data_IF_184841614882
#
_entry.id   IF_184841614882
#
_cell.length_a   1.000
_cell.length_b   1.000
_cell.length_c   1.000
_cell.angle_alpha   90.00
_cell.angle_beta   90.00
_cell.angle_gamma   90.00
#
_symmetry.space_group_name_H-M   'P 1'
#
loop_
_entity.id
_entity.type
_entity.pdbx_description
1 polymer ?
#
# COMPACT_ATOMS: atom_id res chain seq x y z
N UNK A 1 -24.34 -24.26 0.19
CA UNK A 1 -24.37 -25.19 1.18
C UNK A 1 -24.22 -25.16 2.00
N UNK A 2 -22.85 -24.79 2.65
CA UNK A 2 -22.97 -24.53 4.17
C UNK A 2 -23.51 -22.80 4.15
N UNK A 3 -23.33 -21.63 3.42
CA UNK A 3 -23.79 -20.25 3.81
C UNK A 3 -25.13 -20.31 3.92
N UNK A 4 -25.66 -21.06 2.75
CA UNK A 4 -27.20 -21.22 2.81
C UNK A 4 -27.69 -21.96 4.03
N UNK A 5 -27.18 -22.71 4.68
CA UNK A 5 -27.27 -23.48 5.66
C UNK A 5 -27.29 -22.68 7.38
N UNK A 6 -26.47 -21.69 7.36
CA UNK A 6 -25.79 -21.26 7.74
C UNK A 6 -26.83 -19.65 8.12
N UNK A 7 -27.45 -19.00 6.94
CA UNK A 7 -28.30 -18.06 6.19
C UNK A 7 -30.03 -18.52 6.72
N UNK A 8 -30.20 -19.75 6.99
CA UNK A 8 -31.49 -20.08 7.39
C UNK A 8 -31.78 -20.13 8.98
N UNK A 9 -30.27 -20.04 9.58
CA UNK A 9 -30.98 -19.54 11.08
C UNK A 9 -31.20 -19.20 11.89
N UNK A 10 -32.08 -18.63 12.43
CA UNK A 10 -32.37 -17.53 13.03
C UNK A 10 -31.83 -17.13 14.12
N UNK A 11 -30.53 -16.42 13.70
CA UNK A 11 -29.27 -16.05 15.34
C UNK A 11 -30.05 -14.86 15.64
N UNK A 12 -30.88 -14.20 15.87
CA UNK A 12 -31.55 -13.09 16.35
C UNK A 12 -30.49 -11.33 15.90
N UNK A 13 -29.98 -11.12 17.09
CA UNK A 13 -29.54 -9.78 16.96
C UNK A 13 -27.81 -10.69 16.48
N UNK A 14 -27.52 -11.20 16.32
CA UNK A 14 -26.09 -11.45 16.39
C UNK A 14 -25.69 -11.65 14.83
N UNK A 15 -24.52 -10.99 14.64
CA UNK A 15 -23.84 -10.85 13.14
C UNK A 15 -22.93 -12.53 13.11
N UNK A 16 -23.17 -13.16 11.79
CA UNK A 16 -22.74 -14.08 11.17
C UNK A 16 -21.78 -13.61 10.08
N UNK A 17 -20.27 -14.89 10.17
CA UNK A 17 -19.73 -14.88 9.12
C UNK A 17 -20.13 -15.63 8.29
N UNK A 18 -19.54 -15.22 6.87
CA UNK A 18 -19.39 -15.99 5.42
C UNK A 18 -17.96 -16.14 5.33
N UNK A 19 -17.41 -17.10 5.80
CA UNK A 19 -16.14 -17.40 5.26
C UNK A 19 -16.23 -18.17 3.59
N UNK A 20 -15.07 -16.70 3.05
CA UNK A 20 -14.95 -17.20 1.85
C UNK A 20 -13.39 -18.20 1.62
N UNK A 21 -13.67 -19.06 0.87
CA UNK A 21 -12.81 -20.09 1.07
C UNK A 21 -12.12 -20.10 -0.63
N UNK A 22 -11.34 -21.34 -1.06
CA UNK A 22 -10.86 -21.46 -2.31
C UNK A 22 -9.23 -21.36 -2.92
N UNK A 23 -8.57 -22.19 -1.39
CA UNK A 23 -6.87 -21.95 -1.41
C UNK A 23 -6.21 -21.01 -1.67
N UNK A 24 -5.55 -20.88 -2.87
CA UNK A 24 -5.04 -19.91 -3.94
C UNK A 24 -5.32 -20.53 -4.97
N UNK A 25 -6.50 -20.50 -5.66
CA UNK A 25 -6.97 -20.74 -6.83
C UNK A 25 -8.07 -19.28 -6.78
N UNK A 26 -7.44 -18.52 -7.72
CA UNK A 26 -7.81 -16.81 -7.45
C UNK A 26 -9.37 -16.54 -8.28
N UNK A 27 -10.33 -17.91 -9.57
CA UNK A 27 -11.46 -17.72 -9.99
C UNK A 27 -12.49 -18.50 -8.76
N UNK A 28 -11.84 -19.32 -7.88
CA UNK A 28 -12.59 -19.74 -6.68
C UNK A 28 -12.88 -18.70 -5.90
N UNK A 29 -11.85 -18.26 -5.22
CA UNK A 29 -12.25 -17.23 -4.15
C UNK A 29 -12.80 -16.08 -4.84
N UNK A 30 -13.01 -15.82 -5.60
CA UNK A 30 -14.04 -14.78 -6.44
C UNK A 30 -15.66 -15.07 -6.67
N UNK A 31 -15.24 -16.68 -7.24
CA UNK A 31 -16.58 -17.12 -7.01
C UNK A 31 -17.19 -17.61 -5.61
N UNK A 32 -16.48 -17.89 -4.75
CA UNK A 32 -16.81 -18.21 -3.45
C UNK A 32 -17.51 -16.47 -2.33
N UNK A 33 -16.58 -16.10 -3.06
CA UNK A 33 -16.99 -14.42 -2.40
C UNK A 33 -18.35 -13.61 -3.07
N UNK A 34 -18.19 -14.25 -4.19
CA UNK A 34 -20.12 -13.90 -4.99
C UNK A 34 -20.90 -14.05 -4.40
N UNK A 35 -20.57 -15.95 -3.96
CA UNK A 35 -22.20 -16.49 -3.37
C UNK A 35 -22.30 -16.31 -1.83
N UNK A 36 -21.09 -15.87 -1.18
CA UNK A 36 -20.96 -15.33 0.36
C UNK A 36 -22.13 -13.93 0.41
N UNK A 37 -21.52 -13.10 -0.35
CA UNK A 37 -21.98 -11.63 -0.66
C UNK A 37 -23.70 -11.52 -0.83
N UNK A 38 -23.87 -12.77 -1.96
CA UNK A 38 -25.25 -12.77 -1.88
C UNK A 38 -26.02 -13.53 -0.87
N UNK A 39 -25.53 -13.92 0.04
CA UNK A 39 -26.35 -14.29 0.90
C UNK A 39 -26.79 -13.22 2.04
N UNK A 40 -27.86 -12.95 3.01
CA UNK A 40 -28.05 -12.04 4.33
C UNK A 40 -27.02 -12.65 5.38
N UNK A 41 -25.72 -12.75 5.62
CA UNK A 41 -25.20 -12.91 6.20
C UNK A 41 -23.89 -11.88 6.17
N UNK A 42 -23.91 -11.46 7.14
CA UNK A 42 -23.04 -9.72 7.44
C UNK A 42 -21.44 -9.34 7.17
N UNK A 43 -20.18 -10.36 7.59
CA UNK A 43 -18.83 -10.46 7.73
C UNK A 43 -18.31 -11.21 6.71
N UNK A 44 -17.29 -10.98 5.91
CA UNK A 44 -17.15 -12.09 4.73
C UNK A 44 -15.37 -12.11 5.46
N UNK A 45 -15.11 -13.15 6.21
CA UNK A 45 -13.54 -13.89 6.50
C UNK A 45 -12.60 -14.11 4.96
N UNK A 46 -11.71 -13.84 4.94
CA UNK A 46 -10.82 -14.59 3.67
C UNK A 46 -10.31 -15.55 4.71
N UNK A 47 -10.60 -16.71 4.58
CA UNK A 47 -9.94 -18.13 5.47
C UNK A 47 -9.14 -18.94 4.84
N UNK A 48 -8.23 -19.54 5.11
CA UNK A 48 -7.10 -20.78 4.61
C UNK A 48 -5.87 -20.03 4.11
N UNK A 49 -5.90 -18.60 5.25
CA UNK A 49 -4.44 -17.72 4.13
C UNK A 49 -3.32 -17.92 5.66
N UNK A 50 -3.33 -18.39 6.82
CA UNK A 50 -2.84 -18.85 7.68
C UNK A 50 -1.24 -19.74 7.18
N UNK A 51 -1.50 -20.72 6.69
CA UNK A 51 0.09 -21.31 5.81
C UNK A 51 0.47 -20.00 5.04
N UNK A 52 -0.10 -19.23 4.37
CA UNK A 52 0.83 -18.51 3.53
C UNK A 52 1.40 -17.68 4.40
N UNK A 53 0.72 -16.81 5.32
CA UNK A 53 1.94 -16.21 6.51
C UNK A 53 2.89 -16.56 7.21
N UNK A 54 2.49 -17.64 7.73
CA UNK A 54 3.54 -18.68 8.40
C UNK A 54 4.83 -18.65 7.33
N UNK A 55 4.33 -18.94 5.65
CA UNK A 55 5.34 -19.90 4.98
C UNK A 55 5.99 -18.04 4.44
N UNK A 56 5.74 -16.25 4.95
CA UNK A 56 5.64 -15.34 4.13
C UNK A 56 5.45 -15.60 3.14
N UNK A 57 4.85 -16.11 2.63
CA UNK A 57 3.82 -15.67 1.03
C UNK A 57 3.19 -14.57 1.03
N UNK A 58 3.18 -13.12 1.14
CA UNK A 58 2.83 -11.86 1.22
C UNK A 58 2.39 -11.53 0.14
N UNK A 59 3.07 -11.83 -1.35
CA UNK A 59 2.04 -11.62 -2.64
C UNK A 59 0.73 -12.58 -2.63
N UNK A 60 0.98 -14.10 -2.76
CA UNK A 60 -0.01 -14.64 -2.35
C UNK A 60 -1.33 -14.20 -1.45
N UNK A 61 -0.97 -13.75 -0.50
CA UNK A 61 -2.12 -12.93 0.54
C UNK A 61 -2.57 -12.11 -0.53
N UNK A 62 -2.29 -11.28 -0.67
CA UNK A 62 -2.81 -10.11 -1.63
C UNK A 62 -3.43 -10.45 -2.78
N UNK A 63 -2.69 -11.35 -3.33
CA UNK A 63 -3.81 -12.11 -5.08
C UNK A 63 -4.84 -12.79 -4.29
N UNK A 64 -4.78 -13.35 -3.32
CA UNK A 64 -6.09 -14.33 -2.83
C UNK A 64 -7.50 -12.95 -2.31
N UNK A 65 -6.83 -12.04 -1.03
CA UNK A 65 -7.86 -10.67 -1.06
C UNK A 65 -8.66 -10.45 -1.87
N UNK A 66 -7.20 -10.04 -2.91
CA UNK A 66 -8.00 -9.09 -3.91
C UNK A 66 -8.99 -9.71 -4.76
N UNK A 67 -8.86 -11.14 -5.01
CA UNK A 67 -9.60 -12.06 -5.72
C UNK A 67 -10.96 -11.85 -5.02
N UNK A 68 -10.87 -12.32 -3.67
CA UNK A 68 -12.22 -12.60 -3.01
C UNK A 68 -12.74 -11.30 -3.36
N UNK A 69 -12.00 -10.06 -2.81
CA UNK A 69 -12.55 -8.79 -3.13
C UNK A 69 -13.88 -8.26 -4.18
N UNK A 70 -13.08 -8.91 -5.23
CA UNK A 70 -13.58 -8.81 -6.79
C UNK A 70 -15.34 -9.44 -6.55
N UNK A 71 -15.08 -10.86 -6.03
CA UNK A 71 -17.05 -11.13 -5.46
C UNK A 71 -17.66 -10.38 -4.60
N UNK A 72 -16.77 -9.70 -3.84
CA UNK A 72 -17.69 -9.04 -2.61
C UNK A 72 -18.08 -7.44 -3.34
N UNK A 73 -19.49 -6.67 -2.47
CA UNK A 73 -19.29 -5.04 -2.66
C UNK A 73 -18.29 -4.38 -1.84
N UNK A 74 -18.36 -3.33 -1.97
CA UNK A 74 -17.31 -2.03 -1.36
C UNK A 74 -18.30 -2.18 0.46
N UNK A 75 -19.35 -2.57 0.30
CA UNK A 75 -20.00 -2.48 1.72
C UNK A 75 -19.55 -3.55 2.60
N UNK A 76 -19.03 -4.77 2.06
CA UNK A 76 -18.39 -5.89 2.57
C UNK A 76 -17.57 -5.90 3.66
N UNK A 77 -17.64 -6.28 4.89
CA UNK A 77 -16.82 -6.08 5.59
C UNK A 77 -15.94 -7.25 5.54
N UNK A 78 -14.14 -6.78 5.83
CA UNK A 78 -13.49 -8.19 5.52
C UNK A 78 -12.33 -7.97 6.61
N UNK A 79 -12.86 -9.51 6.78
CA UNK A 79 -11.95 -10.40 7.83
C UNK A 79 -10.67 -10.99 7.35
N UNK A 80 -9.34 -10.67 7.85
CA UNK A 80 -8.53 -11.77 7.34
C UNK A 80 -8.03 -12.53 8.34
N UNK A 81 -8.41 -13.74 8.50
CA UNK A 81 -8.22 -14.75 9.40
C UNK A 81 -6.97 -15.21 9.35
N UNK A 82 -6.12 -15.46 11.01
CA UNK A 82 -5.02 -15.55 11.76
C UNK A 82 -4.20 -14.71 10.82
N UNK A 83 -4.39 -13.33 10.70
CA UNK A 83 -3.53 -12.14 10.62
C UNK A 83 -3.43 -11.65 11.68
N UNK A 84 -2.15 -12.18 12.76
CA UNK A 84 -2.07 -11.86 13.80
C UNK A 84 -0.37 -10.97 13.77
N UNK A 85 0.23 -10.73 13.01
CA UNK A 85 1.57 -10.21 13.10
C UNK A 85 1.23 -8.63 12.68
N UNK A 86 2.07 -7.66 13.59
CA UNK A 86 1.94 -6.22 13.50
C UNK A 86 2.56 -5.63 11.94
N UNK A 87 3.53 -6.50 11.21
CA UNK A 87 4.27 -6.19 10.08
C UNK A 87 3.70 -6.37 9.11
N UNK A 88 2.35 -6.71 9.14
CA UNK A 88 1.21 -7.33 7.72
C UNK A 88 -0.14 -6.35 7.58
N UNK A 89 0.28 -5.82 9.16
CA UNK A 89 -1.28 -4.79 9.29
C UNK A 89 -1.50 -3.71 8.22
N UNK A 90 -0.61 -2.97 7.75
CA UNK A 90 -0.99 -1.50 6.96
C UNK A 90 -0.78 -2.40 5.14
N UNK A 91 -0.02 -3.67 4.76
CA UNK A 91 -0.50 -4.37 3.71
C UNK A 91 -1.78 -4.55 3.86
N UNK A 92 -2.55 -5.67 4.71
CA UNK A 92 -3.69 -6.02 4.47
C UNK A 92 -4.63 -5.18 4.55
N UNK A 93 -4.42 -3.92 5.32
CA UNK A 93 -5.50 -3.03 5.11
C UNK A 93 -5.65 -2.22 4.01
N UNK A 94 -4.36 -1.71 3.43
CA UNK A 94 -4.15 -1.28 1.73
C UNK A 94 -4.96 -2.02 0.42
N UNK A 95 -4.82 -3.63 1.05
CA UNK A 95 -5.92 -4.53 0.12
C UNK A 95 -6.99 -4.48 -0.06
N UNK A 96 -7.67 -3.46 1.53
CA UNK A 96 -8.76 -3.66 1.98
C UNK A 96 -9.27 -4.76 2.90
N UNK A 97 -8.50 -5.00 3.83
CA UNK A 97 -9.11 -5.86 5.14
C UNK A 97 -9.72 -4.71 6.39
N UNK A 98 -10.57 -5.15 7.00
CA UNK A 98 -10.99 -4.37 8.07
C UNK A 98 -10.87 -5.24 9.52
N UNK A 99 -11.12 -6.35 9.44
CA UNK A 99 -10.77 -7.14 10.55
C UNK A 99 -9.76 -8.23 10.66
N UNK A 100 -9.18 -8.25 11.89
CA UNK A 100 -7.95 -9.16 12.11
C UNK A 100 -8.01 -9.38 13.64
N UNK A 101 -7.49 -11.02 13.64
CA UNK A 101 -7.35 -11.78 14.75
C UNK A 101 -5.85 -12.62 15.04
N UNK A 102 -5.66 -12.13 16.53
CA UNK A 102 -4.42 -12.95 16.56
C UNK A 102 -4.12 -13.56 17.98
N UNK A 103 -3.95 -15.02 17.64
CA UNK A 103 -3.67 -15.93 18.49
C UNK A 103 -2.05 -15.70 18.92
N UNK A 104 -1.56 -14.88 17.80
CA UNK A 104 0.33 -15.10 18.11
C UNK A 104 0.78 -14.20 18.55
N UNK A 105 -0.30 -13.32 19.58
CA UNK A 105 0.67 -12.40 20.61
C UNK A 105 0.93 -13.43 21.82
N UNK A 106 0.27 -14.46 22.00
CA UNK A 106 0.18 -15.10 22.94
C UNK A 106 1.18 -16.70 23.07
N UNK A 107 1.38 -17.01 21.54
CA UNK A 107 2.00 -18.02 20.87
C UNK A 107 3.31 -17.89 21.03
N UNK A 108 3.58 -16.59 20.66
CA UNK A 108 4.96 -16.23 20.37
C UNK A 108 5.60 -15.53 21.71
N UNK A 109 4.89 -15.20 22.70
CA UNK A 109 4.84 -15.09 24.21
C UNK A 109 5.68 -16.57 25.11
N UNK A 110 4.67 -17.35 24.49
CA UNK A 110 5.48 -18.32 25.17
C UNK A 110 6.68 -19.38 24.57
N UNK A 111 6.83 -18.81 23.32
CA UNK A 111 8.46 -19.06 22.61
C UNK A 111 9.20 -17.81 23.06
N UNK A 112 8.95 -17.15 23.79
CA UNK A 112 9.99 -15.90 24.38
C UNK A 112 10.36 -15.47 23.18
N UNK A 113 9.53 -14.89 22.56
CA UNK A 113 9.12 -13.98 20.89
C UNK A 113 8.29 -13.15 21.16
N UNK A 114 9.37 -11.60 20.84
CA UNK A 114 9.06 -10.66 20.49
C UNK A 114 8.68 -9.46 19.40
N UNK A 115 7.60 -9.48 19.37
CA UNK A 115 6.38 -8.95 18.47
C UNK A 115 7.60 -7.49 18.19
N UNK A 116 7.79 -7.13 16.83
CA UNK A 116 7.94 -5.85 16.13
C UNK A 116 7.40 -5.63 14.94
N UNK A 117 6.95 -4.33 14.33
CA UNK A 117 6.19 -4.20 13.11
C UNK A 117 7.35 -4.49 12.03
N UNK A 118 8.94 -4.96 12.37
CA UNK A 118 9.39 -5.20 11.33
C UNK A 118 9.58 -7.10 11.27
N UNK A 119 9.28 -7.61 11.77
CA UNK A 119 9.67 -9.35 12.13
C UNK A 119 8.95 -9.64 13.80
N UNK A 120 9.65 -10.44 13.95
CA UNK A 120 9.73 -11.01 15.50
C UNK A 120 11.15 -11.24 15.84
N UNK A 121 11.42 -10.99 16.86
CA UNK A 121 12.89 -11.45 17.33
C UNK A 121 13.17 -12.41 18.80
N UNK A 122 13.37 -13.28 18.79
CA UNK A 122 14.00 -13.98 19.95
C UNK A 122 14.15 -13.40 21.51
N UNK A 123 13.18 -13.23 22.85
CA UNK A 123 14.06 -12.23 23.78
C UNK A 123 15.27 -12.64 24.15
N UNK A 124 16.36 -13.81 23.75
CA UNK A 124 17.60 -13.96 24.19
C UNK A 124 18.76 -12.97 23.62
N UNK A 125 18.23 -12.73 22.05
CA UNK A 125 18.86 -11.84 21.27
C UNK A 125 18.90 -10.43 21.43
N UNK A 126 18.08 -10.18 22.40
CA UNK A 126 17.76 -8.72 22.84
C UNK A 126 18.78 -7.89 23.29
N UNK A 127 19.42 -6.84 23.06
CA UNK A 127 20.53 -5.97 24.18
C UNK A 127 19.69 -5.14 24.93
N UNK A 128 18.91 -4.60 24.18
CA UNK A 128 17.47 -3.31 24.57
C UNK A 128 16.71 -3.90 23.89
N UNK A 129 15.27 -3.33 24.53
CA UNK A 129 14.01 -3.44 24.05
C UNK A 129 13.68 -2.16 23.20
N UNK A 130 13.69 -2.14 21.28
CA UNK A 130 13.13 -1.17 20.94
C UNK A 130 11.72 -0.60 21.00
N UNK A 131 11.08 -0.74 22.22
CA UNK A 131 10.02 -0.10 22.40
C UNK A 131 9.30 0.64 23.76
N UNK A 132 8.68 1.80 23.62
CA UNK A 132 8.42 2.36 24.81
C UNK A 132 6.94 2.19 25.37
N UNK A 133 6.44 0.94 24.85
CA UNK A 133 5.23 0.53 25.75
C UNK A 133 5.65 0.34 27.55
N UNK A 134 4.74 0.19 28.28
CA UNK A 134 4.39 -0.26 29.85
C UNK A 134 5.51 -0.93 30.28
N UNK A 135 5.49 -2.35 29.47
CA UNK A 135 6.65 -3.38 29.76
C UNK A 135 8.08 -2.68 29.12
N UNK A 136 8.45 -2.32 28.54
CA UNK A 136 9.76 -2.09 27.60
C UNK A 136 10.27 -0.72 28.44
N UNK A 137 9.63 0.28 29.06
CA UNK A 137 10.04 1.03 29.61
C UNK A 137 10.47 1.14 31.07
N UNK A 138 9.73 -0.18 31.76
CA UNK A 138 10.02 -0.43 33.01
C UNK A 138 10.89 -1.98 32.86
N UNK A 139 11.29 -2.39 32.31
CA UNK A 139 12.15 -3.87 32.42
C UNK A 139 13.26 -3.60 31.04
N UNK A 140 14.20 -4.16 31.11
CA UNK A 140 15.18 -4.84 29.95
C UNK A 140 15.07 -6.17 29.74
N UNK A 141 16.01 -6.59 28.80
CA UNK A 141 15.31 -8.01 28.40
C UNK A 141 16.04 -8.75 29.50
N UNK A 142 17.03 -8.36 29.87
CA UNK A 142 17.78 -8.94 31.26
C UNK A 142 16.82 -9.30 32.20
N UNK A 143 16.30 -8.22 32.75
CA UNK A 143 14.99 -8.66 33.83
C UNK A 143 14.04 -9.55 33.41
N UNK A 144 13.92 -9.20 31.98
CA UNK A 144 12.28 -10.19 31.66
C UNK A 144 13.05 -11.64 32.08
N UNK A 145 13.95 -12.37 31.12
CA UNK A 145 14.52 -13.24 31.14
C UNK A 145 15.06 -13.92 32.45
N UNK A 146 15.34 -12.83 33.68
CA UNK A 146 15.49 -13.57 34.83
C UNK A 146 14.13 -13.33 35.82
N UNK A 147 12.98 -13.59 34.97
CA UNK A 147 11.30 -13.71 35.51
C UNK A 147 11.42 -15.74 35.14
N UNK A 148 10.17 -15.69 36.07
CA UNK A 148 9.60 -16.90 36.11
C UNK A 148 8.76 -17.10 34.39
N UNK A 149 8.79 -18.73 33.94
CA UNK A 149 8.88 -18.44 32.49
C UNK A 149 6.60 -17.94 32.57
N UNK A 150 5.78 -18.00 33.50
CA UNK A 150 4.79 -17.54 34.03
C UNK A 150 4.63 -16.00 33.27
N UNK A 151 5.63 -15.82 34.25
CA UNK A 151 5.33 -13.63 34.38
C UNK A 151 6.02 -13.17 32.96
N UNK A 152 7.68 -13.96 32.87
CA UNK A 152 7.67 -13.68 31.09
C UNK A 152 6.93 -13.93 30.24
N UNK A 153 6.25 -14.75 29.75
CA UNK A 153 5.27 -14.98 28.78
C UNK A 153 3.98 -13.96 28.86
N UNK A 154 3.86 -13.77 30.44
CA UNK A 154 2.83 -12.61 30.31
C UNK A 154 3.28 -11.25 30.15
N UNK A 155 4.79 -10.53 30.36
CA UNK A 155 4.96 -9.71 29.88
C UNK A 155 5.20 -9.17 28.62
N UNK A 156 5.74 -10.13 27.83
CA UNK A 156 5.89 -10.62 26.57
C UNK A 156 4.59 -10.51 25.65
N UNK A 157 3.29 -11.32 26.17
CA UNK A 157 2.11 -11.21 25.92
C UNK A 157 1.05 -9.35 25.72
N UNK A 158 1.76 -9.22 26.57
CA UNK A 158 0.97 -7.82 26.92
C UNK A 158 2.04 -6.12 26.03
N UNK A 159 3.22 -6.91 25.99
CA UNK A 159 4.54 -6.50 24.90
C UNK A 159 3.36 -6.52 23.61
N UNK A 160 3.66 -7.32 22.81
CA UNK A 160 3.12 -8.21 22.09
C UNK A 160 1.50 -7.61 21.39
N UNK A 161 0.76 -7.61 22.17
CA UNK A 161 -0.65 -6.80 22.30
C UNK A 161 -0.20 -5.06 21.88
N UNK A 162 0.49 -4.80 23.13
CA UNK A 162 0.48 -3.24 22.74
C UNK A 162 1.21 -2.89 21.16
N UNK A 163 1.98 -3.26 20.62
CA UNK A 163 2.87 -3.27 19.60
C UNK A 163 2.08 -3.71 18.65
N UNK A 164 0.93 -4.67 18.42
CA UNK A 164 -0.52 -4.44 17.48
C UNK A 164 -1.05 -3.59 17.46
N UNK A 165 -1.95 -3.99 18.77
CA UNK A 165 -2.86 -1.90 18.87
C UNK A 165 -1.83 -0.84 18.37
N UNK A 166 -0.70 -0.84 18.86
CA UNK A 166 -0.02 0.38 18.52
C UNK A 166 -0.06 1.04 16.97
N UNK A 167 0.33 -0.29 16.35
CA UNK A 167 0.04 -0.48 14.58
C UNK A 167 -1.29 -0.63 14.06
N UNK A 168 -1.97 -0.78 14.74
CA UNK A 168 -3.74 -0.65 14.05
C UNK A 168 -4.08 1.01 14.45
N UNK A 169 -3.64 1.86 15.02
CA UNK A 169 -3.68 2.98 15.39
C UNK A 169 -2.85 3.99 14.36
N UNK A 170 -1.68 3.54 14.08
CA UNK A 170 -1.20 4.16 12.99
C UNK A 170 -1.73 3.84 11.59
N UNK A 171 -2.37 2.38 11.28
CA UNK A 171 -3.29 2.03 9.87
C UNK A 171 -4.17 2.78 9.57
N UNK A 172 -5.45 3.22 10.96
CA UNK A 172 -6.25 3.92 10.99
C UNK A 172 -6.19 5.29 10.83
N UNK A 173 -4.74 6.07 11.46
CA UNK A 173 -4.54 7.62 11.10
C UNK A 173 -4.02 7.71 9.90
N UNK A 174 -3.25 6.60 9.33
CA UNK A 174 -2.35 7.04 7.67
C UNK A 174 -4.09 6.83 6.95
N UNK A 175 -4.85 6.27 7.08
CA UNK A 175 -6.15 6.04 6.18
C UNK A 175 -6.85 7.59 6.59
N UNK A 176 -6.96 8.00 7.35
CA UNK A 176 -7.57 9.41 7.91
C UNK A 176 -7.08 10.58 7.00
N UNK A 177 -5.56 10.35 7.17
CA UNK A 177 -4.86 11.28 6.23
C UNK A 177 -4.61 11.13 4.58
N UNK A 178 -4.88 9.87 4.39
CA UNK A 178 -4.53 9.20 2.69
C UNK A 178 -3.36 8.78 2.62
N UNK A 179 -2.53 8.92 3.73
CA UNK A 179 -1.12 8.12 3.58
C UNK A 179 -0.99 6.57 3.69
N UNK A 180 -1.79 5.97 3.60
CA UNK A 180 -1.46 4.28 4.08
C UNK A 180 -0.64 3.73 3.10
N UNK A 181 -0.41 4.07 1.83
CA UNK A 181 0.39 3.87 0.73
C UNK A 181 2.06 4.13 1.24
N UNK A 182 2.36 5.33 1.71
CA UNK A 182 3.48 5.59 2.33
C UNK A 182 3.52 4.51 3.77
N UNK A 183 2.71 4.22 4.28
CA UNK A 183 2.75 3.61 5.68
C UNK A 183 3.13 2.14 5.41
N UNK A 184 2.44 1.86 4.03
CA UNK A 184 2.46 0.40 3.67
C UNK A 184 4.20 0.73 2.45
N UNK A 185 4.71 1.57 2.46
CA UNK A 185 6.01 1.25 1.98
C UNK A 185 7.00 1.29 2.91
N UNK A 186 6.71 2.33 4.13
CA UNK A 186 7.51 2.22 5.13
C UNK A 186 7.74 0.87 5.44
N UNK A 187 6.69 -0.19 6.04
CA UNK A 187 6.82 -1.50 6.33
C UNK A 187 7.11 -2.54 5.95
N UNK A 188 7.02 -2.53 3.94
CA UNK A 188 7.46 -3.14 3.26
C UNK A 188 8.82 -3.57 3.28
N UNK A 189 9.78 -2.63 3.84
CA UNK A 189 11.29 -2.31 3.95
C UNK A 189 11.68 -3.52 5.20
N UNK A 190 10.74 -4.12 5.90
CA UNK A 190 11.35 -4.78 6.97
C UNK A 190 11.39 -6.07 6.67
N UNK A 191 10.74 -6.64 5.48
CA UNK A 191 11.28 -8.33 5.05
C UNK A 191 11.11 -8.13 3.42
N UNK A 192 12.17 -8.98 2.69
CA UNK A 192 12.26 -9.29 1.33
C UNK A 192 10.65 -9.59 0.63
N UNK A 193 9.59 -10.42 1.53
CA UNK A 193 8.08 -11.30 1.14
C UNK A 193 7.31 -9.79 1.13
N UNK A 194 7.49 -9.48 2.10
CA UNK A 194 6.67 -7.63 2.17
C UNK A 194 6.63 -6.87 1.38
N UNK A 195 7.98 -6.77 0.58
CA UNK A 195 8.43 -5.59 -0.46
C UNK A 195 7.54 -6.63 -1.56
N UNK A 196 7.71 -7.73 -1.67
CA UNK A 196 7.01 -8.66 -3.06
C UNK A 196 5.73 -8.53 -2.81
N UNK A 197 4.68 -9.24 -1.68
CA UNK A 197 3.24 -8.20 -0.86
C UNK A 197 2.90 -6.94 -1.62
N UNK A 198 4.24 -6.01 -1.69
CA UNK A 198 3.70 -4.17 -1.87
C UNK A 198 3.72 -4.22 -3.32
N UNK A 199 4.94 -5.07 -4.04
CA UNK A 199 4.48 -5.03 -5.15
C UNK A 199 3.42 -5.27 -5.98
N UNK A 200 2.93 -6.63 -5.63
CA UNK A 200 1.49 -7.07 -6.08
C UNK A 200 0.45 -6.45 -6.22
N UNK A 201 0.52 -5.82 -4.77
CA UNK A 201 -0.80 -4.37 -4.34
C UNK A 201 -0.80 -3.48 -5.44
N UNK A 202 0.91 -2.79 -5.75
CA UNK A 202 0.68 -1.96 -7.09
C UNK A 202 0.64 -2.40 -8.43
N UNK A 203 0.76 -4.03 -8.58
CA UNK A 203 0.12 -4.55 -9.55
C UNK A 203 -1.23 -4.67 -9.91
N UNK A 204 -1.59 -4.36 -9.02
CA UNK A 204 -3.06 -4.13 -9.12
C UNK A 204 -3.50 -2.57 -8.92
N UNK A 205 -2.92 -1.15 -9.31
CA UNK A 205 -3.31 0.16 -9.32
C UNK A 205 -4.66 0.37 -9.78
N UNK A 206 -5.03 0.14 -11.27
CA UNK A 206 -5.77 0.34 -12.03
C UNK A 206 -7.23 0.04 -10.53
N UNK A 207 -7.02 -1.01 -9.71
CA UNK A 207 -8.08 -1.15 -8.69
C UNK A 207 -8.04 -0.30 -7.53
N UNK A 208 -6.55 -0.49 -7.04
CA UNK A 208 -6.68 1.02 -6.17
C UNK A 208 -7.41 2.61 -5.97
N UNK A 209 -6.95 2.26 -7.51
CA UNK A 209 -7.51 4.33 -8.00
C UNK A 209 -8.84 4.08 -7.98
N UNK A 210 -9.50 3.49 -8.39
CA UNK A 210 -11.09 3.65 -8.37
C UNK A 210 -11.43 3.72 -6.79
N UNK A 211 -10.86 3.36 -6.09
CA UNK A 211 -11.09 3.82 -4.46
C UNK A 211 -10.26 4.59 -3.83
N UNK A 212 -8.93 5.26 -4.46
CA UNK A 212 -8.19 6.16 -3.96
C UNK A 212 -8.82 7.40 -4.08
N UNK A 213 -8.49 8.36 -2.53
CA UNK A 213 -9.11 9.90 -2.44
C UNK A 213 -8.36 10.75 -3.36
N UNK A 214 -9.39 11.51 -3.84
CA UNK A 214 -9.05 12.44 -4.41
C UNK A 214 -8.29 13.44 -4.11
N UNK A 215 -8.19 14.06 -3.03
CA UNK A 215 -7.10 14.96 -1.96
C UNK A 215 -7.18 14.30 -0.69
N UNK A 216 -6.17 14.74 -0.06
CA UNK A 216 -4.92 13.83 0.85
C UNK A 216 -4.13 15.05 1.54
N UNK A 217 -3.71 14.70 2.58
CA UNK A 217 -2.43 15.19 3.32
C UNK A 217 -1.26 15.38 2.63
N UNK A 218 -0.31 16.02 2.66
CA UNK A 218 1.15 16.11 2.20
C UNK A 218 2.05 14.63 1.92
N UNK A 219 1.60 14.18 0.93
CA UNK A 219 2.03 12.53 0.39
C UNK A 219 3.74 13.21 0.25
N UNK A 220 4.28 11.97 0.43
CA UNK A 220 5.85 11.68 0.45
C UNK A 220 6.29 10.79 -1.05
N UNK A 221 7.13 10.88 -2.41
CA UNK A 221 7.26 10.25 -2.54
C UNK A 221 9.05 9.61 -2.58
N UNK A 222 9.17 8.59 -1.42
CA UNK A 222 10.49 8.29 -1.27
C UNK A 222 11.02 7.13 -1.68
N UNK A 223 10.34 6.35 -2.45
CA UNK A 223 10.82 5.06 -2.78
C UNK A 223 10.49 4.94 -4.52
N UNK A 224 10.94 3.99 -5.43
CA UNK A 224 10.53 3.30 -6.62
C UNK A 224 9.76 3.20 -7.08
N UNK A 225 9.36 2.41 -5.91
CA UNK A 225 7.54 1.41 -6.02
C UNK A 225 6.58 3.18 -5.54
N UNK A 226 6.79 4.46 -5.03
CA UNK A 226 5.92 5.26 -5.29
C UNK A 226 5.65 5.77 -6.04
N UNK A 227 6.43 5.31 -7.70
CA UNK A 227 6.22 6.39 -9.10
C UNK A 227 4.98 5.61 -9.48
N UNK A 228 4.60 3.96 -8.81
CA UNK A 228 3.61 3.49 -9.41
C UNK A 228 2.05 3.96 -8.49
N UNK A 229 2.53 4.56 -7.51
CA UNK A 229 1.12 4.79 -6.78
C UNK A 229 -0.57 5.17 -7.56
N UNK A 230 -1.54 4.88 -7.48
CA UNK A 230 -2.57 5.40 -8.25
C UNK A 230 -2.72 6.76 -8.45
N UNK A 231 -2.00 7.61 -7.40
CA UNK A 231 -2.24 8.99 -7.59
C UNK A 231 -1.42 9.87 -8.98
N UNK A 232 -0.13 8.76 -9.05
CA UNK A 232 0.25 9.41 -10.51
C UNK A 232 -0.24 8.89 -11.62
N UNK A 233 -0.68 7.46 -11.15
CA UNK A 233 -1.11 6.97 -12.57
C UNK A 233 -2.86 7.86 -13.05
N UNK A 234 -2.92 8.20 -12.09
CA UNK A 234 -4.44 9.20 -12.03
C UNK A 234 -4.75 10.39 -12.99
N UNK A 235 -3.49 10.93 -12.32
CA UNK A 235 -3.18 12.40 -12.60
C UNK A 235 -2.51 12.53 -14.13
N UNK A 236 -1.51 11.77 -14.78
CA UNK A 236 -1.45 11.18 -15.52
C UNK A 236 -1.97 10.92 -16.80
N UNK A 237 -3.30 10.44 -16.01
CA UNK A 237 -4.12 9.77 -17.35
C UNK A 237 -5.70 11.21 -17.14
N UNK A 238 -5.48 12.31 -16.26
CA UNK A 238 -6.11 13.67 -16.41
C UNK A 238 -5.03 14.62 -17.28
N UNK A 239 -3.92 13.85 -17.59
CA UNK A 239 -3.28 15.06 -18.32
C UNK A 239 -4.03 14.80 -20.08
N UNK A 240 -4.49 13.88 -20.51
CA UNK A 240 -5.51 13.63 -21.59
C UNK A 240 -6.59 14.64 -21.95
N UNK A 241 -6.41 15.62 -20.21
CA UNK A 241 -7.83 16.45 -20.51
C UNK A 241 -7.19 17.75 -21.40
N UNK A 242 -5.93 18.29 -21.16
CA UNK A 242 -5.00 19.13 -21.61
C UNK A 242 -5.48 19.28 -23.07
N UNK A 243 -5.31 20.28 -23.79
CA UNK A 243 -4.91 20.53 -25.36
C UNK A 243 -4.40 21.60 -25.66
N UNK A 244 -3.29 21.76 -25.06
CA UNK A 244 -2.21 22.90 -25.45
C UNK A 244 -2.14 23.06 -27.39
N UNK A 245 -2.05 24.10 -27.65
CA UNK A 245 -1.62 24.16 -28.99
C UNK A 245 -0.44 25.04 -29.47
N UNK A 246 0.03 24.83 -30.36
CA UNK A 246 0.74 25.50 -30.71
C UNK A 246 2.51 24.78 -30.43
N UNK A 247 3.55 25.29 -29.75
CA UNK A 247 4.35 25.22 -29.47
C UNK A 247 4.69 24.58 -28.08
N UNK A 248 4.80 23.36 -27.22
CA UNK A 248 4.92 23.01 -26.27
C UNK A 248 6.23 22.58 -25.33
N UNK A 249 6.95 23.46 -24.62
CA UNK A 249 8.51 23.29 -23.84
C UNK A 249 7.94 22.54 -22.38
N UNK A 250 8.43 21.63 -22.10
CA UNK A 250 8.71 20.58 -20.52
C UNK A 250 9.68 20.56 -20.50
N UNK A 251 9.89 21.21 -19.27
CA UNK A 251 11.30 21.69 -18.27
C UNK A 251 11.39 21.06 -17.19
N UNK A 252 12.69 20.72 -16.59
CA UNK A 252 12.95 20.16 -15.16
C UNK A 252 13.11 21.48 -14.48
N UNK A 253 13.82 22.66 -15.28
CA UNK A 253 14.25 23.87 -14.41
C UNK A 253 13.56 25.72 -15.05
N UNK A 254 13.10 25.63 -14.34
CA UNK A 254 12.63 27.13 -14.48
C UNK A 254 13.35 27.97 -15.17
N UNK A 255 14.93 27.96 -15.37
CA UNK A 255 15.72 28.52 -15.84
C UNK A 255 16.10 28.27 -17.57
N UNK A 256 15.71 26.73 -17.98
CA UNK A 256 15.76 26.27 -18.84
C UNK A 256 13.88 26.72 -20.10
N UNK A 257 13.17 27.30 -19.24
CA UNK A 257 12.28 27.84 -19.90
C UNK A 257 12.20 29.46 -21.15
N UNK A 258 13.55 29.87 -21.22
CA UNK A 258 14.12 31.25 -21.90
C UNK A 258 14.35 30.26 -23.28
N UNK A 259 13.20 30.62 -24.17
CA UNK A 259 12.97 30.99 -25.40
C UNK A 259 11.94 31.22 -26.09
N UNK A 260 11.66 31.33 -27.39
CA UNK A 260 10.27 31.33 -27.96
C UNK A 260 9.31 30.24 -28.51
N UNK A 261 8.67 29.57 -27.04
CA UNK A 261 7.13 28.75 -27.19
C UNK A 261 6.12 29.20 -26.37
N UNK A 262 5.35 28.77 -27.45
CA UNK A 262 3.91 29.55 -26.89
C UNK A 262 3.26 28.74 -25.92
N UNK A 263 3.67 27.91 -24.81
CA UNK A 263 3.22 27.54 -23.85
C UNK A 263 4.62 26.75 -22.97
N UNK A 264 4.84 26.68 -21.25
CA UNK A 264 5.87 26.05 -20.87
C UNK A 264 5.35 25.51 -19.88
N UNK A 265 5.54 24.26 -19.54
CA UNK A 265 4.90 23.59 -18.44
C UNK A 265 6.43 22.74 -17.46
N UNK A 266 6.43 23.16 -16.09
CA UNK A 266 7.57 22.30 -15.28
C UNK A 266 6.96 20.64 -15.72
N UNK A 267 8.21 20.27 -15.69
CA UNK A 267 8.31 18.71 -15.39
C UNK A 267 8.84 18.26 -14.52
N UNK A 268 8.04 17.06 -14.15
CA UNK A 268 8.16 16.59 -12.67
C UNK A 268 7.76 15.27 -12.56
N UNK A 269 9.06 14.30 -12.38
CA UNK A 269 8.85 13.04 -11.61
C UNK A 269 8.36 12.81 -9.72
N UNK A 270 7.60 11.81 -10.26
CA UNK A 270 7.63 10.64 -11.34
C UNK A 270 5.73 10.78 -12.36
N UNK A 271 5.35 12.46 -11.73
CA UNK A 271 4.03 13.10 -12.38
C UNK A 271 4.10 13.11 -13.48
N UNK A 272 5.40 13.84 -14.01
CA UNK A 272 5.10 14.45 -15.25
C UNK A 272 5.18 15.67 -15.76
N UNK A 273 4.53 16.44 -16.87
CA UNK A 273 4.06 17.34 -17.28
C UNK A 273 3.34 18.28 -16.12
N UNK A 274 3.09 19.46 -15.73
CA UNK A 274 2.65 19.96 -14.68
C UNK A 274 2.06 21.74 -15.21
N UNK A 275 0.82 21.57 -15.85
CA UNK A 275 0.24 22.67 -16.28
C UNK A 275 0.21 23.44 -15.12
N UNK A 276 0.61 25.04 -15.48
CA UNK A 276 1.05 26.20 -14.51
C UNK A 276 -0.05 26.37 -13.09
N UNK A 277 -1.45 26.19 -13.95
CA UNK A 277 -3.08 25.93 -13.38
C UNK A 277 -2.65 25.45 -11.90
N UNK A 278 -2.33 23.77 -12.16
CA UNK A 278 -2.71 22.73 -10.95
C UNK A 278 -1.13 22.93 -10.44
N UNK A 279 0.29 23.90 -10.45
CA UNK A 279 1.42 23.76 -9.99
C UNK A 279 0.83 23.64 -8.03
N UNK A 280 0.20 24.41 -7.30
CA UNK A 280 -0.20 24.11 -5.80
C UNK A 280 -1.29 23.39 -5.53
N UNK A 281 -1.77 22.57 -6.76
CA UNK A 281 -3.00 21.76 -6.50
C UNK A 281 -2.01 20.21 -6.34
N UNK A 282 -2.65 19.49 -4.95
CA UNK A 282 -2.80 17.55 -5.40
C UNK A 282 -3.23 17.02 -6.39
N UNK A 283 -1.89 16.10 -6.92
CA UNK A 283 -0.35 15.68 -5.93
C UNK A 283 0.50 16.43 -6.58
N UNK A 284 0.51 17.61 -6.78
CA UNK A 284 1.83 18.19 -7.09
C UNK A 284 2.17 18.90 -5.47
N UNK A 285 1.63 18.90 -5.24
CA UNK A 285 2.34 19.08 -3.96
C UNK A 285 3.29 18.45 -3.06
N UNK A 286 2.97 16.82 -3.63
CA UNK A 286 3.96 15.72 -2.78
C UNK A 286 4.88 16.22 -2.68
N UNK A 287 6.00 15.84 -1.31
CA UNK A 287 7.12 16.28 -1.35
C UNK A 287 8.34 15.21 -1.77
N UNK A 288 9.42 15.21 -2.47
CA UNK A 288 9.82 14.69 -3.57
C UNK A 288 11.47 14.49 -2.86
N UNK A 289 12.64 13.85 -2.56
CA UNK A 289 13.91 13.71 -2.79
C UNK A 289 14.66 14.63 -3.63
N UNK A 290 15.65 14.86 -3.67
CA UNK A 290 16.30 15.92 -5.02
C UNK A 290 17.05 14.53 -5.85
N UNK A 291 17.29 13.34 -5.10
CA UNK A 291 18.02 12.21 -5.63
C UNK A 291 16.98 11.63 -5.94
N UNK A 292 16.05 11.17 -7.36
CA UNK A 292 15.16 10.49 -7.69
C UNK A 292 15.61 8.93 -7.80
N UNK A 293 14.59 8.38 -8.05
CA UNK A 293 15.47 6.67 -8.18
C UNK A 293 14.78 6.92 -10.01
N UNK A 294 15.72 6.13 -10.93
CA UNK A 294 15.15 5.80 -12.26
C UNK A 294 13.75 5.40 -12.54
N UNK A 295 12.88 4.88 -11.62
CA UNK A 295 12.01 4.69 -11.64
C UNK A 295 10.70 6.17 -12.00
N UNK A 296 11.07 6.96 -11.20
CA UNK A 296 10.75 8.20 -11.12
C UNK A 296 10.53 9.07 -12.81
N UNK A 297 11.75 8.96 -12.93
CA UNK A 297 12.14 9.31 -14.35
C UNK A 297 11.03 8.53 -15.61
N UNK A 298 11.39 7.37 -15.17
CA UNK A 298 10.48 6.38 -16.08
C UNK A 298 9.11 7.03 -16.06
N UNK A 299 8.64 6.80 -14.79
CA UNK A 299 7.58 7.02 -15.11
C UNK A 299 6.86 8.47 -15.88
N UNK A 300 7.74 9.83 -15.23
CA UNK A 300 7.64 10.59 -16.03
C UNK A 300 7.42 11.01 -17.44
N UNK A 301 8.27 10.22 -17.76
CA UNK A 301 8.51 10.27 -19.55
C UNK A 301 7.38 9.40 -19.50
N UNK A 302 6.21 8.52 -19.62
CA UNK A 302 5.21 7.97 -19.49
C UNK A 302 4.49 9.04 -19.48
N UNK A 303 4.29 9.75 -18.33
CA UNK A 303 3.49 11.22 -18.37
C UNK A 303 3.47 12.25 -19.42
N UNK A 304 4.98 12.28 -19.97
CA UNK A 304 5.48 12.89 -21.10
C UNK A 304 4.69 12.64 -22.63
N UNK A 305 4.76 11.24 -22.59
CA UNK A 305 4.41 10.34 -23.78
C UNK A 305 2.73 10.89 -23.96
N UNK A 306 2.07 10.52 -22.91
CA UNK A 306 0.40 10.43 -22.93
C UNK A 306 0.24 11.74 -23.00
N UNK A 307 0.86 12.72 -22.64
CA UNK A 307 0.27 14.42 -23.07
C UNK A 307 0.80 14.32 -24.52
N UNK A 308 1.90 14.03 -25.23
CA UNK A 308 2.03 14.12 -26.72
C UNK A 308 1.19 13.58 -27.98
N UNK A 309 1.02 12.47 -26.74
CA UNK A 309 -0.12 11.40 -27.95
C UNK A 309 -1.90 12.16 -27.96
N UNK A 310 -1.62 12.99 -27.17
CA UNK A 310 -3.20 13.46 -26.53
C UNK A 310 -3.60 15.08 -27.03
N UNK A 311 -2.40 16.13 -27.17
CA UNK A 311 -2.59 17.46 -27.45
C UNK A 311 -1.86 17.47 -28.62
N UNK A 312 -2.88 18.59 -29.27
CA UNK A 312 -2.32 18.91 -30.87
C UNK A 312 -0.66 19.85 -30.66
N UNK A 313 -0.64 20.22 -29.71
CA UNK A 313 0.77 20.67 -29.76
C UNK A 313 2.16 20.20 -30.19
N UNK A 314 3.22 20.54 -31.19
CA UNK A 314 4.43 20.08 -30.88
C UNK A 314 5.17 19.92 -29.64
N UNK A 315 5.67 19.11 -28.96
CA UNK A 315 6.10 18.98 -27.35
C UNK A 315 7.56 18.98 -27.56
N UNK A 316 8.25 19.55 -26.95
CA UNK A 316 9.95 19.70 -26.73
C UNK A 316 10.48 19.62 -25.68
N UNK A 317 11.12 18.70 -25.24
CA UNK A 317 11.32 18.21 -23.62
C UNK A 317 13.10 19.27 -23.20
N UNK A 318 12.93 19.71 -22.41
CA UNK A 318 14.26 20.38 -21.79
C UNK A 318 14.99 19.77 -20.70
N UNK A 319 15.51 18.52 -20.83
CA UNK A 319 15.83 17.45 -19.50
C UNK A 319 17.40 17.09 -19.12
N UNK A 320 18.19 17.44 -18.39
CA UNK A 320 19.52 17.10 -18.04
C UNK A 320 19.48 15.86 -17.11
N UNK A 321 20.61 14.68 -17.49
CA UNK A 321 21.01 14.07 -17.10
C UNK A 321 19.66 12.76 -16.50
N UNK A 322 18.87 12.74 -17.20
CA UNK A 322 18.07 11.67 -17.23
C UNK A 322 18.38 10.84 -17.76
N UNK A 323 17.98 9.08 -17.12
CA UNK A 323 18.60 8.07 -17.17
C UNK A 323 18.26 7.77 -18.41
N UNK A 324 19.11 6.84 -19.82
CA UNK A 324 18.91 6.55 -21.13
C UNK A 324 17.24 5.50 -20.82
N UNK A 325 16.71 4.85 -19.64
CA UNK A 325 15.52 4.00 -19.67
C UNK A 325 14.06 4.88 -19.93
N UNK A 326 14.57 6.29 -19.33
CA UNK A 326 13.79 7.41 -19.09
C UNK A 326 13.39 7.82 -20.58
N UNK A 327 14.33 7.99 -21.01
CA UNK A 327 14.65 9.32 -22.69
C UNK A 327 14.33 8.06 -23.65
N UNK A 328 14.71 6.85 -23.86
CA UNK A 328 13.84 6.04 -24.37
C UNK A 328 12.41 5.77 -24.56
N UNK A 329 11.88 6.05 -23.13
CA UNK A 329 10.45 6.30 -23.53
C UNK A 329 9.59 7.28 -24.10
N UNK A 330 10.28 8.51 -24.64
CA UNK A 330 9.90 9.66 -25.43
C UNK A 330 8.93 8.96 -26.63
N UNK A 331 8.11 9.60 -26.77
CA UNK A 331 7.91 9.07 -28.45
C UNK A 331 8.90 10.31 -29.71
N UNK A 332 8.88 9.41 -30.43
CA UNK A 332 9.76 9.96 -31.34
C UNK A 332 9.00 11.22 -32.23
N UNK A 333 7.71 11.54 -31.56
CA UNK A 333 7.43 12.80 -32.20
C UNK A 333 7.61 14.09 -31.23
N UNK A 334 8.64 13.77 -29.80
CA UNK A 334 8.79 14.63 -28.84
C UNK A 334 10.14 15.11 -28.87
N UNK A 335 10.66 15.96 -29.54
CA UNK A 335 12.02 17.05 -29.71
C UNK A 335 12.49 16.91 -28.05
N UNK A 336 14.11 16.34 -27.98
CA UNK A 336 14.67 16.75 -27.07
C UNK A 336 15.55 17.44 -27.10
N UNK A 337 15.97 18.48 -25.91
CA UNK A 337 17.03 19.95 -26.45
C UNK A 337 17.79 19.95 -24.99
#
# INVERSE_FOLDING_TARGET
RRLDAADAVDTGEMLVNAPVQGSTHLDLRESAARHAYGTDLDLFPVGAVVPLMNEYRYDDVVEVVTAAKRGLGTDAPVHLFGAGHPMMFALAAAVGCDLFDSAAYALYARDDRYLTVRGTKHLEDLRTFPCSCPVCTEYTPADIRGMTDTDRERKLARHNLHVSFAEMRRVRQAIAEGTLLQLVDARARGHPTMTDGYRTLLDQAGHLEAHDRVSKDTVFHVSAESARWPTVARYQDRLTRFAPEGTLLLAENDAALDGEYDERWPLVPPYGPVPPELRETFPLTAERPDRLSTAAYDRAADGVARLAESCPATVTVAVTDWPASACERLPESVEQV
#
